data_IF_681047108521
#
_entry.id   IF_681047108521
#
_cell.length_a   1.000
_cell.length_b   1.000
_cell.length_c   1.000
_cell.angle_alpha   90.00
_cell.angle_beta   90.00
_cell.angle_gamma   90.00
#
_symmetry.space_group_name_H-M   'P 1'
#
loop_
_entity.id
_entity.type
_entity.pdbx_description
1 polymer ?
#
# COMPACT_ATOMS: atom_id res chain seq x y z
N UNK A 1 5.93 0.48 12.02
CA UNK A 1 6.03 0.80 10.34
C UNK A 1 5.55 2.12 10.72
N UNK A 2 5.38 2.88 9.24
CA UNK A 2 4.28 3.63 8.52
C UNK A 2 3.37 2.98 7.77
N UNK A 3 1.97 3.38 7.74
CA UNK A 3 0.59 2.98 6.48
C UNK A 3 0.72 3.92 6.05
N UNK A 4 0.71 2.92 5.08
CA UNK A 4 0.50 3.79 3.53
C UNK A 4 -0.38 3.33 2.58
N UNK A 5 -1.77 4.37 2.16
CA UNK A 5 -2.29 3.38 0.86
C UNK A 5 -2.05 4.23 -0.07
N UNK A 6 -1.85 3.03 -1.22
CA UNK A 6 -1.55 2.48 -3.08
C UNK A 6 -2.58 2.68 -3.58
N UNK A 7 -3.14 3.16 -4.40
CA UNK A 7 -3.82 3.22 -5.60
C UNK A 7 -3.52 3.29 -6.99
N UNK A 8 -4.13 2.07 -7.41
CA UNK A 8 -3.41 1.91 -8.64
C UNK A 8 -4.29 3.20 -9.68
N UNK A 9 -3.62 3.96 -10.91
CA UNK A 9 -4.34 5.12 -11.68
C UNK A 9 -4.51 4.32 -12.84
N UNK A 10 -4.21 3.33 -13.14
CA UNK A 10 -4.28 2.01 -14.50
C UNK A 10 -5.75 1.68 -14.78
N UNK A 11 -5.95 0.81 -15.87
CA UNK A 11 -6.70 0.12 -16.35
C UNK A 11 -7.02 -1.04 -15.26
N UNK A 12 -8.23 -1.49 -14.73
CA UNK A 12 -8.33 -2.49 -13.48
C UNK A 12 -7.83 -3.19 -14.03
N UNK A 13 -7.59 -3.86 -15.22
CA UNK A 13 -7.29 -4.96 -15.98
C UNK A 13 -5.14 -4.90 -15.68
N UNK A 14 -5.12 -4.23 -15.85
CA UNK A 14 -3.99 -3.62 -15.48
C UNK A 14 -3.47 -4.60 -13.79
N UNK A 15 -2.14 -5.41 -13.70
CA UNK A 15 -1.99 -5.71 -12.59
C UNK A 15 -0.62 -5.78 -12.34
N UNK A 16 0.01 -4.89 -12.71
CA UNK A 16 1.90 -4.54 -12.96
C UNK A 16 1.75 -4.07 -11.48
N UNK A 17 1.45 -2.43 -11.31
CA UNK A 17 1.58 -2.43 -9.72
C UNK A 17 0.51 -2.87 -8.08
N UNK A 18 0.39 -4.20 -8.79
CA UNK A 18 -0.57 -5.23 -7.55
C UNK A 18 0.21 -6.11 -7.43
N UNK A 19 0.82 -6.51 -8.85
CA UNK A 19 1.94 -7.88 -8.61
C UNK A 19 3.63 -7.29 -8.15
N UNK A 20 3.82 -5.89 -8.34
CA UNK A 20 4.86 -5.62 -7.80
C UNK A 20 4.73 -5.31 -6.22
N UNK A 21 3.41 -4.93 -5.72
CA UNK A 21 3.13 -5.10 -4.32
C UNK A 21 3.33 -6.47 -3.89
N UNK A 22 2.49 -7.60 -4.49
CA UNK A 22 2.26 -8.57 -4.03
C UNK A 22 4.06 -9.83 -3.74
N UNK A 23 4.73 -9.15 -4.96
CA UNK A 23 5.90 -10.06 -4.39
C UNK A 23 6.57 -9.25 -3.58
N UNK A 24 6.78 -8.30 -3.40
CA UNK A 24 7.56 -7.74 -2.11
C UNK A 24 7.88 -8.27 -0.73
N UNK A 25 8.74 -8.78 -0.58
CA UNK A 25 9.31 -9.44 0.67
C UNK A 25 8.45 -8.77 1.61
N UNK A 26 7.91 -9.74 2.20
CA UNK A 26 7.35 -9.05 3.59
C UNK A 26 8.39 -8.08 4.90
N UNK A 27 9.98 -8.37 4.86
CA UNK A 27 11.14 -7.64 5.84
C UNK A 27 10.99 -6.37 4.82
N UNK A 28 10.63 -6.03 3.66
CA UNK A 28 10.66 -5.07 2.90
C UNK A 28 9.38 -4.13 2.90
N UNK A 29 8.14 -5.09 2.87
CA UNK A 29 6.73 -4.31 3.26
C UNK A 29 5.62 -5.17 3.46
N UNK A 30 4.48 -4.92 4.45
CA UNK A 30 3.60 -5.86 4.26
C UNK A 30 2.39 -5.43 3.68
N UNK A 31 1.43 -5.93 3.51
CA UNK A 31 0.35 -5.59 2.46
C UNK A 31 -1.13 -6.23 3.07
N UNK A 32 -1.90 -5.49 2.54
CA UNK A 32 -3.30 -5.69 2.49
C UNK A 32 -4.44 -5.47 1.58
N UNK A 33 -4.51 -6.04 0.92
CA UNK A 33 -5.41 -5.84 -0.47
C UNK A 33 -6.87 -5.62 0.29
N UNK A 34 -7.70 -4.27 -0.32
CA UNK A 34 -9.19 -3.36 0.07
C UNK A 34 -9.78 -4.12 -1.20
N UNK A 35 -11.09 -4.40 -0.88
CA UNK A 35 -11.81 -5.22 -1.99
C UNK A 35 -12.39 -4.63 -3.70
N UNK A 36 -11.62 -3.73 -3.51
CA UNK A 36 -11.54 -2.43 -4.65
C UNK A 36 -10.16 -2.59 -5.44
N UNK A 37 -9.62 -3.26 -4.90
CA UNK A 37 -7.84 -3.41 -5.49
C UNK A 37 -7.18 -2.19 -5.09
N UNK A 38 -7.15 -1.28 -4.22
CA UNK A 38 -6.18 -0.93 -3.22
C UNK A 38 -5.73 -1.53 -2.33
N UNK A 39 -4.48 -0.50 -2.15
CA UNK A 39 -3.59 -1.88 -1.25
C UNK A 39 -3.51 -0.62 0.38
N UNK A 40 -3.71 -1.31 1.01
CA UNK A 40 -3.00 -0.68 2.47
C UNK A 40 -1.36 -1.67 2.44
N UNK A 41 -0.20 -0.89 2.63
CA UNK A 41 1.04 -1.00 3.19
C UNK A 41 1.82 -0.32 4.44
N UNK A 42 2.12 -1.65 4.59
CA UNK A 42 3.06 -1.18 6.05
C UNK A 42 4.79 -0.99 5.77
N UNK A 43 5.31 -0.20 5.62
CA UNK A 43 6.79 0.23 5.25
C UNK A 43 7.42 1.28 5.90
N UNK A 44 8.45 0.74 5.89
CA UNK A 44 9.80 1.58 6.60
C UNK A 44 9.96 3.01 5.71
N UNK A 45 9.64 3.80 5.61
CA UNK A 45 10.39 5.45 5.15
C UNK A 45 9.16 6.30 4.62
N UNK A 46 9.63 6.91 3.45
CA UNK A 46 8.43 8.26 3.57
C UNK A 46 7.49 7.41 2.09
N UNK A 47 6.30 8.53 1.67
CA UNK A 47 5.70 7.78 0.87
C UNK A 47 6.36 7.94 -0.59
N UNK A 48 7.73 8.64 -0.77
CA UNK A 48 8.64 8.70 -2.30
C UNK A 48 9.43 8.10 -2.05
N UNK A 49 9.67 7.46 -1.16
CA UNK A 49 10.88 6.11 -0.87
C UNK A 49 9.74 4.86 -1.43
N UNK A 50 8.89 4.61 -1.19
CA UNK A 50 7.35 4.01 -1.59
C UNK A 50 7.67 3.79 -2.64
N UNK A 51 6.75 5.13 -3.31
CA UNK A 51 6.85 5.35 -4.86
C UNK A 51 8.16 4.87 -5.78
N UNK A 52 8.88 5.50 -5.32
CA UNK A 52 10.31 5.08 -5.86
C UNK A 52 10.68 3.21 -5.89
N UNK A 53 10.39 2.48 -4.90
CA UNK A 53 10.43 1.21 -4.27
C UNK A 53 9.59 0.41 -5.27
N UNK A 54 8.63 0.71 -5.69
CA UNK A 54 7.08 0.26 -6.19
C UNK A 54 7.01 0.35 -7.91
N UNK A 55 8.43 1.17 -8.07
CA UNK A 55 8.74 1.50 -9.28
C UNK A 55 8.00 2.82 -10.50
N UNK A 56 7.00 3.48 -9.19
CA UNK A 56 5.38 4.06 -9.79
C UNK A 56 6.39 5.77 -9.93
N UNK A 57 7.38 6.29 -9.49
CA UNK A 57 7.60 7.09 -10.39
C UNK A 57 8.71 7.28 -11.59
N UNK A 58 8.73 6.23 -12.09
CA UNK A 58 9.56 6.06 -13.24
C UNK A 58 8.79 5.16 -14.32
N UNK A 59 7.20 4.93 -13.50
CA UNK A 59 6.57 4.63 -14.39
C UNK A 59 6.48 3.14 -15.10
N UNK A 60 7.47 2.21 -14.00
CA UNK A 60 8.08 0.76 -14.75
C UNK A 60 6.82 0.38 -14.67
N UNK A 61 6.20 0.15 -13.43
CA UNK A 61 5.01 -0.76 -12.89
C UNK A 61 3.78 -0.17 -13.33
N UNK A 62 3.53 1.16 -13.48
CA UNK A 62 2.81 1.59 -14.45
C UNK A 62 2.59 3.13 -13.40
N UNK A 63 1.34 3.53 -13.17
CA UNK A 63 0.91 4.89 -12.36
C UNK A 63 -0.04 4.34 -10.94
N UNK A 64 0.37 5.57 -10.14
CA UNK A 64 -0.25 5.12 -8.77
C UNK A 64 -0.04 6.22 -7.69
N UNK A 65 -0.79 6.18 -6.70
CA UNK A 65 -1.07 7.48 -5.90
C UNK A 65 -0.55 6.93 -4.42
N UNK A 66 0.69 7.14 -3.73
CA UNK A 66 0.86 6.94 -2.81
C UNK A 66 0.62 7.89 -1.30
N UNK A 67 -0.21 7.52 -0.59
CA UNK A 67 -0.99 8.17 0.63
C UNK A 67 -0.55 7.95 1.91
N UNK A 68 0.23 8.62 2.66
CA UNK A 68 1.09 8.67 4.25
C UNK A 68 -0.32 8.36 4.89
N UNK A 69 -1.15 7.33 5.56
CA UNK A 69 -2.08 7.49 6.15
C UNK A 69 -1.67 7.53 7.95
N UNK A 70 -2.15 9.17 8.21
CA UNK A 70 -1.36 10.19 9.43
C UNK A 70 -2.32 9.60 10.75
N UNK A 71 -4.03 8.68 9.95
CA UNK A 71 -5.06 8.96 10.84
C UNK A 71 -6.15 8.10 10.27
N UNK A 72 -6.60 7.24 10.92
CA UNK A 72 -8.06 6.73 10.24
C UNK A 72 -9.54 6.83 11.13
N UNK A 73 -10.41 7.14 10.23
CA UNK A 73 -12.03 7.34 11.24
C UNK A 73 -12.92 6.76 9.55
N UNK A 74 -13.63 5.74 10.29
CA UNK A 74 -14.97 5.45 10.13
C UNK A 74 -15.15 3.83 10.16
N UNK A 75 -15.78 3.34 9.62
CA UNK A 75 -16.32 1.61 9.43
C UNK A 75 -15.53 1.05 8.29
N UNK A 76 -14.98 0.20 8.21
CA UNK A 76 -14.04 -0.86 7.90
C UNK A 76 -14.52 -2.27 8.30
N UNK A 77 -14.08 -3.40 7.54
CA UNK A 77 -14.60 -4.45 7.98
C UNK A 77 -13.77 -5.06 8.88
N UNK A 78 -14.00 -6.10 9.85
CA UNK A 78 -12.80 -6.50 10.94
C UNK A 78 -11.23 -7.05 10.70
N UNK A 79 -11.37 -7.59 9.73
CA UNK A 79 -10.02 -8.05 8.94
C UNK A 79 -9.16 -6.54 8.73
N UNK A 80 -9.46 -5.61 7.65
CA UNK A 80 -8.95 -4.25 7.45
C UNK A 80 -9.12 -3.45 8.40
N UNK A 81 -9.98 -3.65 10.10
CA UNK A 81 -9.68 -2.78 11.06
C UNK A 81 -8.07 -3.43 11.68
N UNK A 82 -8.06 -4.98 11.88
CA UNK A 82 -7.44 -5.59 12.63
C UNK A 82 -6.03 -5.75 11.97
N UNK A 83 -5.89 -6.15 10.43
CA UNK A 83 -4.39 -5.68 9.68
C UNK A 83 -3.67 -3.76 9.73
N UNK A 84 -4.90 -2.78 9.93
CA UNK A 84 -4.68 -1.80 10.31
C UNK A 84 -4.08 -1.33 12.23
N UNK A 85 -4.79 -2.46 13.05
CA UNK A 85 -4.25 -1.99 14.36
C UNK A 85 -2.62 -2.82 14.31
N UNK A 86 -2.70 -3.74 13.73
CA UNK A 86 -1.53 -4.56 13.75
C UNK A 86 -0.16 -4.13 13.52
N UNK A 87 -0.74 -2.94 12.33
CA UNK A 87 0.69 -2.56 11.64
C UNK A 87 0.68 -1.31 11.87
N UNK A 88 -0.08 -0.52 12.89
CA UNK A 88 0.31 0.82 12.95
C UNK A 88 0.79 0.94 14.42
N UNK A 89 -0.20 0.05 15.45
CA UNK A 89 0.21 -0.30 17.08
C UNK A 89 2.24 -0.82 17.17
N UNK A 90 2.62 -1.44 16.59
CA UNK A 90 4.12 -1.16 16.15
C UNK A 90 5.06 -0.07 15.64
N UNK A 91 4.62 0.92 16.01
CA UNK A 91 5.53 2.10 16.02
C UNK A 91 5.80 2.66 17.50
#
# INVERSE_FOLDING_TARGET
>A
MAIFTVISDLDPSDSRLANAIKRSPPEVLQWYELPRGEFLVSYKGTSVELSNYLGISEGQNGSGIVIAVASYWGRASTDTWEWIKTHWEGQ
#
